data_IF_428361713311
#
_entry.id   IF_428361713311
#
_cell.length_a   1.000
_cell.length_b   1.000
_cell.length_c   1.000
_cell.angle_alpha   90.00
_cell.angle_beta   90.00
_cell.angle_gamma   90.00
#
_symmetry.space_group_name_H-M   'P 1'
#
loop_
_entity.id
_entity.type
_entity.pdbx_description
1 polymer ?
#
# COMPACT_ATOMS: atom_id res chain seq x y z
N UNK A 1 32.63 -4.91 -10.28
CA UNK A 1 32.98 -5.62 -9.63
C UNK A 1 32.67 -5.85 -8.12
N UNK A 2 32.73 -6.19 -7.12
CA UNK A 2 31.82 -6.59 -6.03
C UNK A 2 32.79 -5.78 -5.08
N UNK A 3 32.26 -4.71 -4.50
CA UNK A 3 32.57 -4.00 -3.05
C UNK A 3 32.38 -4.85 -1.85
N UNK A 4 33.04 -4.49 -1.17
CA UNK A 4 32.84 -5.06 0.09
C UNK A 4 33.38 -4.17 1.40
N UNK A 5 33.99 -3.16 1.16
CA UNK A 5 34.58 -2.12 2.15
C UNK A 5 33.19 -1.05 2.22
N UNK A 6 33.22 -1.06 3.61
CA UNK A 6 31.64 -0.24 4.22
C UNK A 6 31.90 1.08 3.28
N UNK A 7 32.97 2.07 3.43
CA UNK A 7 32.72 3.45 2.79
C UNK A 7 32.68 3.53 1.13
N UNK A 8 33.22 2.32 0.39
CA UNK A 8 33.01 2.24 -1.12
C UNK A 8 31.67 1.63 -1.64
N UNK A 9 31.17 0.87 -0.57
CA UNK A 9 29.74 0.17 -0.33
C UNK A 9 29.01 1.50 -0.43
N UNK A 10 29.18 2.50 0.90
CA UNK A 10 28.25 3.82 0.61
C UNK A 10 28.40 4.73 -0.21
N UNK A 11 29.92 4.93 -0.68
CA UNK A 11 30.11 5.62 -2.16
C UNK A 11 29.16 5.14 -3.39
N UNK A 12 28.82 4.31 -3.54
CA UNK A 12 28.51 2.84 -4.65
C UNK A 12 26.29 3.69 -4.31
N UNK A 13 26.18 3.45 -3.23
CA UNK A 13 24.96 3.65 -2.96
C UNK A 13 24.45 5.80 -3.14
N UNK A 14 25.14 6.42 -2.49
CA UNK A 14 25.59 7.61 -2.84
C UNK A 14 25.56 8.16 -4.52
N UNK A 15 26.47 7.36 -5.48
CA UNK A 15 26.73 7.24 -7.23
C UNK A 15 24.94 7.31 -7.12
N UNK A 16 24.57 6.38 -6.99
CA UNK A 16 23.47 5.72 -6.95
C UNK A 16 22.37 6.48 -7.25
N UNK A 17 22.02 7.22 -5.93
CA UNK A 17 20.94 7.73 -5.18
C UNK A 17 21.52 9.41 -5.46
N UNK A 18 22.08 10.12 -5.86
CA UNK A 18 22.62 11.10 -6.55
C UNK A 18 21.87 11.44 -8.22
N UNK A 19 22.65 10.61 -8.59
CA UNK A 19 21.93 10.04 -10.73
C UNK A 19 20.33 10.25 -10.30
N UNK A 20 19.58 9.44 -9.64
CA UNK A 20 18.27 9.20 -8.95
C UNK A 20 17.46 10.16 -9.26
N UNK A 21 18.08 10.91 -7.84
CA UNK A 21 17.02 12.22 -7.03
C UNK A 21 17.24 13.49 -8.01
N UNK A 22 18.59 13.93 -8.39
CA UNK A 22 18.97 15.05 -8.81
C UNK A 22 18.96 15.08 -9.88
N UNK A 23 18.95 14.03 -10.93
CA UNK A 23 18.06 14.54 -12.35
C UNK A 23 16.85 14.98 -12.46
N UNK A 24 16.65 16.20 -12.40
CA UNK A 24 15.31 17.07 -13.01
C UNK A 24 15.80 18.55 -13.77
N UNK A 25 15.20 18.51 -15.01
CA UNK A 25 14.97 19.60 -15.91
C UNK A 25 13.56 20.24 -15.29
N UNK A 26 13.80 21.24 -14.69
CA UNK A 26 12.70 22.34 -14.27
C UNK A 26 12.16 22.51 -15.72
N UNK A 27 10.43 22.55 -15.20
CA UNK A 27 9.87 23.05 -16.73
C UNK A 27 9.38 24.78 -15.72
N UNK A 28 10.21 25.85 -16.27
CA UNK A 28 8.90 26.88 -15.95
C UNK A 28 7.67 26.92 -16.47
N UNK A 29 6.46 26.78 -16.15
CA UNK A 29 5.48 27.16 -16.24
C UNK A 29 5.20 28.76 -15.94
N UNK A 30 4.33 29.38 -16.89
CA UNK A 30 3.84 30.47 -16.60
C UNK A 30 3.47 31.18 -15.18
N UNK A 31 3.54 31.90 -14.86
CA UNK A 31 3.24 32.40 -13.40
C UNK A 31 1.89 33.07 -13.36
N UNK A 32 1.20 32.27 -12.79
CA UNK A 32 -0.44 32.76 -12.67
C UNK A 32 0.33 33.79 -11.17
N UNK A 33 -0.41 34.85 -11.42
CA UNK A 33 -0.53 35.65 -10.56
C UNK A 33 -1.34 36.07 -9.32
N UNK A 34 -1.28 34.65 -8.67
CA UNK A 34 -2.10 34.74 -7.27
C UNK A 34 -1.17 34.69 -5.72
N UNK A 35 -1.45 35.74 -5.62
CA UNK A 35 -0.88 36.57 -3.96
C UNK A 35 -1.25 35.73 -2.83
N UNK A 36 -0.91 34.60 -2.26
CA UNK A 36 -1.30 34.31 -1.14
C UNK A 36 -0.29 34.61 0.21
N UNK A 37 -1.17 34.42 1.12
CA UNK A 37 -0.65 35.21 2.41
C UNK A 37 0.38 33.95 3.39
N UNK A 38 1.06 34.69 3.87
CA UNK A 38 2.06 33.95 4.20
C UNK A 38 1.70 32.91 5.60
N UNK A 39 1.61 31.52 5.92
CA UNK A 39 1.28 30.80 6.68
C UNK A 39 0.86 31.66 8.11
N UNK A 40 -0.44 31.19 8.66
CA UNK A 40 -0.65 32.11 9.89
C UNK A 40 0.03 30.93 11.51
N UNK A 41 0.00 31.71 12.44
CA UNK A 41 0.39 30.97 13.93
C UNK A 41 -0.25 29.54 14.30
N UNK A 42 -1.87 29.71 13.84
CA UNK A 42 -2.65 28.68 13.64
C UNK A 42 -2.66 27.52 12.92
N UNK A 43 -2.22 27.21 11.65
CA UNK A 43 -1.63 26.50 10.28
C UNK A 43 -0.58 26.31 11.05
N UNK A 44 0.76 26.73 11.82
CA UNK A 44 1.91 26.07 12.07
C UNK A 44 1.63 25.11 13.36
N UNK A 45 0.82 25.75 14.00
CA UNK A 45 0.31 24.53 15.15
C UNK A 45 -0.15 23.72 14.72
N UNK A 46 -0.96 23.48 13.30
CA UNK A 46 -1.96 22.31 13.33
C UNK A 46 -0.84 22.04 12.60
N UNK A 47 0.06 22.28 11.55
CA UNK A 47 0.91 21.36 11.05
C UNK A 47 2.56 20.28 12.11
N UNK A 48 2.55 20.95 13.13
CA UNK A 48 3.31 20.60 14.30
C UNK A 48 2.71 19.39 14.75
N UNK A 49 1.08 19.64 15.09
CA UNK A 49 0.13 18.96 15.93
C UNK A 49 -0.08 17.09 14.87
N UNK A 50 -0.08 17.55 13.56
CA UNK A 50 0.16 16.38 12.53
C UNK A 50 1.02 15.72 12.25
N UNK A 51 2.57 16.21 13.26
CA UNK A 51 3.83 15.34 12.77
C UNK A 51 3.33 14.00 13.71
N UNK A 52 4.28 13.33 12.93
CA UNK A 52 4.11 11.86 13.54
C UNK A 52 5.04 11.25 14.85
N UNK A 53 4.94 10.99 15.56
CA UNK A 53 5.71 10.52 16.96
C UNK A 53 6.49 9.30 16.54
N UNK A 54 7.54 9.05 17.51
CA UNK A 54 8.64 8.01 17.39
C UNK A 54 9.16 7.93 15.89
N UNK A 55 9.15 9.53 15.15
CA UNK A 55 9.74 8.67 13.74
C UNK A 55 11.64 9.62 13.90
N UNK A 56 12.27 9.09 13.12
CA UNK A 56 13.75 9.67 12.88
C UNK A 56 13.65 10.97 12.71
N UNK A 57 14.59 11.37 12.94
CA UNK A 57 14.66 12.71 12.77
C UNK A 57 15.73 12.69 11.26
N UNK A 58 15.91 14.02 11.06
CA UNK A 58 16.84 14.95 10.12
C UNK A 58 18.35 14.72 10.79
N UNK A 59 19.04 15.28 9.55
CA UNK A 59 20.30 15.84 10.09
C UNK A 59 20.39 16.33 10.84
N UNK A 60 19.93 17.55 11.51
CA UNK A 60 19.69 18.23 12.90
C UNK A 60 19.20 17.37 14.01
N UNK A 61 18.71 16.28 14.06
CA UNK A 61 18.55 15.67 15.24
C UNK A 61 17.37 16.24 16.03
N UNK A 62 16.22 17.04 15.06
CA UNK A 62 15.18 17.29 15.75
C UNK A 62 14.10 16.57 15.68
N UNK A 63 13.71 15.86 16.71
CA UNK A 63 12.54 15.03 16.91
C UNK A 63 10.97 15.52 17.15
N UNK A 64 9.98 15.11 16.26
CA UNK A 64 8.73 15.90 16.16
C UNK A 64 8.65 16.13 17.78
N UNK A 65 8.45 15.09 18.63
CA UNK A 65 8.08 15.40 19.94
C UNK A 65 8.89 16.80 20.80
N UNK A 66 9.69 16.86 20.46
CA UNK A 66 10.73 18.02 21.14
C UNK A 66 9.60 19.66 20.84
N UNK A 67 9.36 19.71 19.17
CA UNK A 67 8.67 20.56 18.61
C UNK A 67 7.05 20.98 19.27
N UNK A 68 6.20 19.37 19.62
CA UNK A 68 4.98 19.29 20.14
C UNK A 68 5.18 20.20 21.51
N UNK A 69 6.08 19.91 22.71
CA UNK A 69 5.87 19.69 23.53
C UNK A 69 7.35 21.16 24.04
N UNK A 70 7.76 21.82 23.12
CA UNK A 70 8.67 22.99 23.26
C UNK A 70 7.20 23.96 24.02
N UNK A 71 7.94 24.77 24.62
CA UNK A 71 7.21 26.55 24.69
C UNK A 71 6.60 27.59 23.49
N UNK A 72 5.58 28.18 23.69
CA UNK A 72 4.94 28.58 22.45
C UNK A 72 6.55 29.98 21.77
N UNK A 73 7.52 29.81 22.75
CA UNK A 73 8.28 31.14 22.20
C UNK A 73 9.46 29.96 21.16
N UNK A 74 9.48 28.71 21.31
CA UNK A 74 9.94 27.89 19.96
C UNK A 74 9.25 27.91 19.10
N UNK A 75 7.98 27.51 19.01
CA UNK A 75 6.67 28.12 17.57
C UNK A 75 6.81 29.13 17.14
N UNK A 76 7.00 29.89 17.95
CA UNK A 76 6.96 31.58 17.35
C UNK A 76 8.17 31.63 16.63
N UNK A 77 9.49 31.40 17.14
CA UNK A 77 10.68 31.18 16.03
C UNK A 77 10.32 30.34 14.78
N UNK A 78 9.61 29.04 14.92
CA UNK A 78 9.89 28.47 13.77
C UNK A 78 8.66 29.28 12.71
N UNK A 79 7.37 29.88 13.40
CA UNK A 79 6.55 30.41 12.43
C UNK A 79 7.77 31.80 11.96
N UNK A 80 7.79 32.82 12.61
CA UNK A 80 8.97 33.90 12.16
C UNK A 80 9.99 33.03 10.73
N UNK A 81 10.65 32.12 10.84
CA UNK A 81 11.48 31.45 9.81
C UNK A 81 11.00 30.84 8.92
N UNK A 82 9.28 30.10 8.93
CA UNK A 82 8.67 30.24 7.54
C UNK A 82 7.97 31.41 7.38
N UNK A 83 7.99 32.13 7.66
CA UNK A 83 7.29 33.54 7.40
C UNK A 83 8.92 34.34 6.36
N UNK A 84 9.78 34.37 6.48
CA UNK A 84 11.48 35.01 6.09
C UNK A 84 11.22 33.93 5.03
N UNK A 85 10.92 32.65 4.88
CA UNK A 85 10.89 31.67 4.06
C UNK A 85 10.24 31.96 2.76
N UNK A 86 8.92 31.99 3.37
CA UNK A 86 7.90 32.52 2.28
C UNK A 86 7.73 33.79 1.55
N UNK A 87 8.50 34.89 2.76
CA UNK A 87 8.98 36.06 1.84
C UNK A 87 9.76 35.88 1.06
N UNK A 88 11.17 35.84 1.02
CA UNK A 88 12.18 35.50 0.39
C UNK A 88 11.99 34.54 -0.97
N UNK A 89 11.31 33.18 -0.73
CA UNK A 89 11.15 32.27 -1.69
C UNK A 89 12.44 31.69 -1.60
N UNK A 90 12.86 31.56 -0.15
CA UNK A 90 14.36 30.85 -0.56
C UNK A 90 14.20 30.00 1.05
N UNK A 91 14.60 28.45 0.52
CA UNK A 91 14.98 27.79 1.88
C UNK A 91 16.32 27.58 2.12
N UNK A 92 16.40 27.24 3.80
CA UNK A 92 17.96 26.68 4.13
C UNK A 92 18.77 25.79 3.37
N UNK A 93 20.05 26.20 3.16
CA UNK A 93 20.99 25.03 2.04
C UNK A 93 20.87 24.21 2.89
N UNK A 94 20.79 24.04 4.37
CA UNK A 94 20.72 22.83 4.81
C UNK A 94 19.42 21.68 5.07
N UNK A 95 18.34 22.55 4.04
CA UNK A 95 17.32 21.60 3.75
C UNK A 95 17.47 21.33 2.53
N UNK A 96 18.44 21.08 1.47
CA UNK A 96 18.67 20.70 0.50
C UNK A 96 19.81 19.37 0.76
N UNK A 97 19.78 19.04 1.77
CA UNK A 97 20.73 18.00 2.67
C UNK A 97 19.69 17.24 2.94
N UNK A 98 20.16 15.40 2.69
CA UNK A 98 19.09 14.61 3.51
C UNK A 98 19.99 13.16 3.95
N UNK A 99 19.68 12.84 4.99
CA UNK A 99 19.74 11.28 5.36
C UNK A 99 19.18 10.39 4.61
N UNK A 100 19.68 9.55 3.17
CA UNK A 100 19.43 8.58 3.15
C UNK A 100 20.03 7.02 3.09
N UNK A 101 18.08 6.73 3.75
CA UNK A 101 18.27 5.18 4.36
C UNK A 101 17.99 4.77 3.24
N UNK A 102 18.90 3.71 2.69
CA UNK A 102 19.18 2.33 1.76
C UNK A 102 17.98 1.18 2.27
N UNK A 103 16.75 1.11 2.18
CA UNK A 103 16.02 -0.19 2.19
C UNK A 103 15.68 -1.34 1.38
N UNK A 104 16.50 -2.20 1.20
CA UNK A 104 16.04 -3.59 0.34
C UNK A 104 14.75 -3.85 -0.21
N UNK A 105 14.31 -3.96 -1.03
CA UNK A 105 12.92 -4.05 -2.04
C UNK A 105 12.34 -5.55 -2.68
N UNK A 106 13.54 -5.41 -3.19
CA UNK A 106 13.53 -7.35 -4.11
C UNK A 106 14.64 -7.43 -4.94
N UNK A 107 15.11 -8.58 -5.20
CA UNK A 107 15.50 -9.50 -6.49
C UNK A 107 17.05 -9.44 -5.59
N UNK A 108 18.24 -8.89 -6.43
CA UNK A 108 19.51 -9.54 -5.91
C UNK A 108 20.30 -8.23 -4.63
N UNK A 109 20.87 -8.51 -3.71
CA UNK A 109 21.16 -7.49 -2.55
C UNK A 109 22.71 -7.20 -2.64
N UNK A 110 22.90 -8.03 -3.95
CA UNK A 110 23.96 -6.79 -3.92
C UNK A 110 23.94 -5.79 -5.04
N UNK A 111 22.61 -5.51 -5.51
CA UNK A 111 22.40 -4.33 -6.64
C UNK A 111 22.05 -3.23 -6.03
N UNK A 112 22.68 -2.04 -5.81
CA UNK A 112 21.48 -0.54 -5.25
C UNK A 112 20.56 -0.50 -6.06
N UNK A 113 20.12 -0.52 -7.23
CA UNK A 113 19.16 -0.51 -7.65
C UNK A 113 17.86 -0.96 -7.33
N UNK A 114 18.18 -1.97 -6.47
CA UNK A 114 17.44 -3.06 -5.55
C UNK A 114 16.58 -2.34 -3.92
N UNK A 115 17.55 -1.41 -3.58
CA UNK A 115 16.88 -0.63 -2.59
C UNK A 115 16.10 0.21 -3.13
N UNK A 116 15.20 1.03 -2.19
CA UNK A 116 15.07 1.92 -1.69
C UNK A 116 15.53 3.30 -0.86
N UNK A 117 15.67 4.61 -1.21
CA UNK A 117 16.25 5.55 -0.76
C UNK A 117 15.04 6.23 0.40
N UNK A 118 15.20 5.49 1.21
CA UNK A 118 14.22 6.98 2.31
C UNK A 118 14.92 7.67 2.79
N UNK A 119 14.89 8.96 2.84
CA UNK A 119 14.97 10.16 3.07
C UNK A 119 14.66 10.79 4.24
N UNK A 120 15.33 11.07 5.28
CA UNK A 120 15.49 11.48 6.67
C UNK A 120 15.27 13.09 6.25
N UNK A 121 14.10 13.96 6.46
CA UNK A 121 13.94 14.91 5.89
C UNK A 121 13.80 15.90 7.41
N UNK A 122 14.30 17.10 7.37
CA UNK A 122 14.10 18.20 8.45
C UNK A 122 12.73 18.35 9.23
N UNK A 123 12.68 18.05 10.53
CA UNK A 123 11.48 18.73 11.43
C UNK A 123 10.68 20.10 10.84
N UNK A 124 11.39 20.97 10.47
CA UNK A 124 11.16 21.97 10.00
C UNK A 124 10.34 22.27 8.45
N UNK A 125 11.28 21.93 7.71
CA UNK A 125 10.80 21.53 6.75
C UNK A 125 9.42 20.34 5.98
N UNK A 126 9.38 19.36 7.18
CA UNK A 126 7.95 18.94 6.95
C UNK A 126 6.98 19.70 7.78
N UNK A 127 7.12 20.68 8.34
CA UNK A 127 5.80 21.64 8.89
C UNK A 127 5.64 22.73 7.91
N UNK A 128 6.52 23.17 6.96
CA UNK A 128 6.69 23.96 5.70
C UNK A 128 5.51 23.12 4.54
N UNK A 129 6.06 21.53 4.22
CA UNK A 129 5.59 20.66 3.25
C UNK A 129 4.14 20.39 3.91
N UNK A 130 4.16 20.12 4.74
CA UNK A 130 2.33 20.07 5.48
C UNK A 130 1.34 20.99 5.35
N UNK A 131 2.02 22.01 5.29
CA UNK A 131 1.22 23.39 5.22
C UNK A 131 0.79 23.66 3.99
N UNK A 132 1.86 23.75 3.29
CA UNK A 132 1.50 23.59 1.61
C UNK A 132 0.90 22.33 0.68
N UNK A 133 1.17 21.09 1.15
CA UNK A 133 -0.06 19.72 1.04
C UNK A 133 -1.61 20.38 1.43
N UNK A 134 -1.61 21.04 2.51
CA UNK A 134 -3.11 21.60 2.85
C UNK A 134 -3.80 22.59 2.38
N UNK A 135 -2.72 23.83 1.47
CA UNK A 135 -3.16 24.94 0.89
C UNK A 135 -3.70 24.49 -0.43
N UNK A 136 -2.72 23.40 -0.97
CA UNK A 136 -2.77 22.81 -2.56
C UNK A 136 -3.68 21.68 -2.49
N UNK A 137 -4.14 20.97 -1.51
CA UNK A 137 -4.86 19.51 -1.81
C UNK A 137 -6.19 20.08 -2.41
N UNK A 138 -7.30 21.19 -1.76
CA UNK A 138 -8.38 21.56 -2.32
C UNK A 138 -7.96 21.45 -3.82
N UNK A 139 -6.91 22.38 -4.28
CA UNK A 139 -6.67 22.42 -5.54
C UNK A 139 -6.48 21.31 -6.77
N UNK A 140 -5.59 20.62 -6.15
CA UNK A 140 -5.32 19.03 -6.28
C UNK A 140 -6.75 18.21 -6.64
N UNK A 141 -7.42 18.08 -5.61
CA UNK A 141 -8.56 17.58 -5.74
C UNK A 141 -9.87 17.61 -6.89
N UNK A 142 -9.81 18.95 -7.16
CA UNK A 142 -10.45 19.61 -8.19
C UNK A 142 -9.73 18.78 -9.78
N UNK A 143 -8.78 19.09 -9.69
CA UNK A 143 -7.90 18.26 -11.07
C UNK A 143 -7.73 16.79 -10.91
N UNK A 144 -7.81 16.06 -9.78
CA UNK A 144 -7.65 14.80 -9.77
C UNK A 144 -8.94 14.33 -10.03
N UNK A 145 -9.01 13.22 -11.41
CA UNK A 145 -10.16 12.32 -11.46
C UNK A 145 -10.35 11.57 -10.49
N UNK A 146 -12.05 11.04 -9.98
CA UNK A 146 -12.31 9.91 -8.81
C UNK A 146 -11.03 8.34 -9.54
N UNK A 147 -10.52 8.05 -10.58
CA UNK A 147 -10.09 7.02 -10.58
C UNK A 147 -9.05 6.93 -10.20
N UNK A 148 -8.52 8.12 -9.23
CA UNK A 148 -7.07 8.04 -8.88
C UNK A 148 -7.19 7.57 -7.23
N UNK A 149 -6.63 6.79 -6.58
CA UNK A 149 -6.63 6.13 -5.13
C UNK A 149 -4.93 6.34 -4.47
N UNK A 150 -4.43 6.85 -5.03
CA UNK A 150 -3.10 6.72 -4.95
C UNK A 150 -2.85 7.56 -3.59
N UNK A 151 -2.27 8.15 -2.96
CA UNK A 151 -2.58 9.19 -1.85
C UNK A 151 -2.79 10.13 -1.54
N UNK A 152 -4.24 9.70 -1.34
CA UNK A 152 -5.57 10.08 -1.69
C UNK A 152 -6.13 10.03 -0.17
N UNK A 153 -6.80 10.95 0.46
CA UNK A 153 -7.53 10.64 2.12
C UNK A 153 -8.91 9.87 1.22
N UNK A 154 -9.09 9.05 2.28
CA UNK A 154 -10.21 8.31 2.28
C UNK A 154 -10.18 7.63 0.83
N UNK A 155 -9.34 7.65 0.25
CA UNK A 155 -8.98 6.15 -0.73
C UNK A 155 -8.15 5.37 -0.14
N UNK A 156 -8.07 4.55 -0.70
CA UNK A 156 -7.05 2.51 -0.50
C UNK A 156 -6.82 2.04 -1.38
N UNK A 157 -5.54 1.16 -1.50
CA UNK A 157 -5.51 0.44 -2.95
C UNK A 157 -6.68 -0.81 -2.55
N UNK A 158 -6.95 -1.28 -1.64
CA UNK A 158 -8.22 -1.78 -1.28
C UNK A 158 -9.71 -1.66 -2.19
N UNK A 159 -9.73 -0.23 -2.73
CA UNK A 159 -11.11 0.26 -3.50
C UNK A 159 -10.65 0.08 -4.99
N UNK A 160 -9.76 0.14 -5.26
CA UNK A 160 -9.00 -0.37 -6.76
C UNK A 160 -9.22 -1.70 -7.04
N UNK A 161 -8.81 -2.28 -6.19
CA UNK A 161 -8.64 -3.89 -6.15
C UNK A 161 -10.37 -4.32 -6.27
N UNK A 162 -10.87 -3.80 -5.69
CA UNK A 162 -12.45 -4.52 -5.49
C UNK A 162 -13.26 -3.83 -6.62
N UNK A 163 -12.88 -2.56 -7.23
CA UNK A 163 -13.51 -2.26 -8.56
C UNK A 163 -13.04 -2.84 -9.85
N UNK A 164 -11.59 -3.78 -9.80
CA UNK A 164 -11.06 -4.36 -10.70
C UNK A 164 -11.92 -5.53 -10.66
N UNK A 165 -12.03 -6.10 -9.25
CA UNK A 165 -12.27 -7.74 -9.06
C UNK A 165 -14.21 -7.87 -9.59
N UNK A 166 -14.63 -6.84 -9.10
CA UNK A 166 -16.30 -6.28 -9.76
C UNK A 166 -16.60 -6.09 -11.21
N UNK A 167 -15.62 -5.47 -11.45
CA UNK A 167 -15.54 -5.56 -13.37
C UNK A 167 -15.50 -6.80 -14.23
N UNK A 168 -14.34 -7.29 -13.56
CA UNK A 168 -13.92 -8.33 -13.79
C UNK A 168 -15.33 -9.69 -13.68
N UNK A 169 -15.22 -9.83 -12.34
CA UNK A 169 -17.10 -10.78 -12.18
C UNK A 169 -17.72 -10.47 -13.42
N UNK A 170 -18.73 -9.38 -13.28
CA UNK A 170 -20.00 -8.66 -14.35
C UNK A 170 -19.16 -9.04 -15.63
N UNK A 171 -18.29 -8.81 -16.60
CA UNK A 171 -17.93 -9.24 -17.34
C UNK A 171 -17.83 -10.99 -17.89
N UNK A 172 -17.36 -11.64 -17.00
CA UNK A 172 -17.39 -13.01 -16.56
C UNK A 172 -18.82 -13.39 -16.83
N UNK A 173 -19.73 -13.04 -15.70
CA UNK A 173 -20.89 -12.97 -15.44
C UNK A 173 -22.04 -13.06 -17.04
N UNK A 174 -22.02 -11.69 -18.04
CA UNK A 174 -22.71 -11.46 -19.03
C UNK A 174 -21.92 -12.04 -20.22
N UNK A 175 -20.48 -12.80 -20.14
CA UNK A 175 -20.01 -13.48 -21.09
C UNK A 175 -19.29 -12.57 -22.32
N UNK A 176 -18.88 -11.09 -21.67
CA UNK A 176 -18.41 -9.89 -22.45
C UNK A 176 -17.11 -10.16 -21.68
N UNK A 177 -16.08 -9.83 -23.35
CA UNK A 177 -14.80 -9.34 -23.25
C UNK A 177 -14.52 -7.96 -22.40
N UNK A 178 -13.41 -8.79 -21.77
CA UNK A 178 -12.88 -7.53 -21.06
C UNK A 178 -11.15 -7.33 -21.18
N UNK A 179 -10.54 -6.36 -21.46
CA UNK A 179 -9.24 -5.87 -21.73
C UNK A 179 -8.68 -5.17 -20.88
N UNK A 180 -7.60 -5.19 -20.14
CA UNK A 180 -6.67 -5.18 -19.21
C UNK A 180 -5.67 -4.71 -19.61
N UNK A 181 -4.99 -3.17 -19.35
CA UNK A 181 -3.63 -3.58 -19.62
C UNK A 181 -3.13 -2.60 -18.52
N UNK A 182 -1.81 -3.20 -18.07
CA UNK A 182 -1.54 -2.38 -16.80
C UNK A 182 0.12 -1.74 -17.23
N UNK A 183 -0.06 -0.44 -16.55
CA UNK A 183 1.50 -0.05 -16.86
C UNK A 183 2.14 0.78 -15.58
N UNK A 184 3.25 0.31 -15.92
CA UNK A 184 4.39 0.15 -14.24
C UNK A 184 5.32 1.45 -15.00
N UNK A 185 5.15 2.57 -14.47
CA UNK A 185 6.21 3.65 -14.67
C UNK A 185 7.71 3.02 -14.05
N UNK A 186 8.82 2.99 -14.50
CA UNK A 186 10.07 2.94 -14.32
C UNK A 186 10.51 3.83 -12.96
N UNK A 187 11.41 3.27 -12.20
CA UNK A 187 12.15 4.32 -11.27
C UNK A 187 12.75 5.52 -11.74
N UNK A 188 13.14 5.76 -12.98
CA UNK A 188 13.67 6.97 -13.87
C UNK A 188 12.86 7.72 -13.92
N UNK A 189 11.28 7.67 -13.72
CA UNK A 189 10.54 9.06 -13.14
C UNK A 189 10.55 9.45 -12.19
N UNK A 190 11.00 10.33 -11.54
CA UNK A 190 10.94 11.11 -10.05
C UNK A 190 9.66 11.53 -10.38
N UNK A 191 8.85 11.93 -11.29
CA UNK A 191 7.60 12.89 -11.34
C UNK A 191 6.26 11.84 -11.99
N UNK A 192 6.37 11.08 -11.93
CA UNK A 192 4.93 9.98 -11.68
C UNK A 192 3.52 10.09 -10.65
N UNK A 193 3.07 10.84 -11.17
CA UNK A 193 1.58 10.89 -9.89
C UNK A 193 0.66 9.36 -9.81
N UNK A 194 1.14 8.38 -10.74
CA UNK A 194 0.85 6.76 -10.27
C UNK A 194 1.76 6.16 -10.83
N UNK A 195 2.61 5.08 -9.69
CA UNK A 195 3.00 4.10 -10.42
C UNK A 195 1.86 2.89 -11.39
N UNK A 196 1.36 2.43 -10.33
CA UNK A 196 0.31 1.22 -10.90
C UNK A 196 -0.75 1.86 -12.02
N UNK A 197 -1.26 1.99 -13.30
CA UNK A 197 -2.35 2.24 -13.88
C UNK A 197 -2.69 1.29 -14.57
N UNK A 198 -3.99 1.30 -14.86
CA UNK A 198 -4.81 0.48 -15.26
C UNK A 198 -5.70 0.60 -16.24
N UNK A 199 -5.63 0.47 -17.47
CA UNK A 199 -6.94 0.54 -18.14
C UNK A 199 -7.31 -0.36 -18.70
N UNK A 200 -9.07 -0.16 -18.78
CA UNK A 200 -9.88 -1.43 -19.15
C UNK A 200 -10.78 -0.45 -20.12
N UNK A 201 -10.92 -1.77 -20.98
CA UNK A 201 -11.95 -1.07 -22.24
C UNK A 201 -12.28 -2.72 -22.62
N UNK A 202 -13.25 -2.52 -24.14
CA UNK A 202 -14.26 -3.98 -24.14
C UNK A 202 -13.71 -4.02 -25.73
N UNK A 203 -12.52 -3.27 -26.39
CA UNK A 203 -11.89 -3.84 -27.46
C UNK A 203 -10.74 -3.82 -27.60
N UNK A 204 -9.63 -4.19 -27.95
CA UNK A 204 -8.38 -4.09 -28.31
C UNK A 204 -7.85 -2.76 -28.79
N UNK A 205 -8.78 -2.22 -29.51
CA UNK A 205 -8.15 -0.83 -30.64
C UNK A 205 -8.72 0.40 -29.51
N UNK A 206 -10.15 0.38 -28.78
CA UNK A 206 -10.13 1.45 -27.59
C UNK A 206 -8.83 1.37 -26.34
N UNK A 207 -8.44 0.25 -25.74
CA UNK A 207 -7.40 0.19 -25.26
C UNK A 207 -5.92 0.86 -25.81
N UNK A 208 -6.06 0.12 -27.16
CA UNK A 208 -4.00 0.66 -27.64
C UNK A 208 -4.62 1.93 -28.07
N UNK A 209 -5.59 3.00 -28.75
CA UNK A 209 -5.60 4.16 -28.66
C UNK A 209 -5.42 4.93 -27.46
N UNK A 210 -6.37 4.70 -26.10
CA UNK A 210 -6.03 5.80 -25.17
C UNK A 210 -4.92 5.07 -24.32
N UNK A 211 -4.41 3.93 -24.42
CA UNK A 211 -2.86 3.63 -23.97
C UNK A 211 -2.00 5.06 -24.76
N UNK A 212 -1.92 4.87 -26.13
CA UNK A 212 -1.70 5.80 -27.10
C UNK A 212 -1.59 7.27 -26.64
N UNK A 213 -2.85 7.90 -26.09
CA UNK A 213 -2.96 8.86 -26.13
C UNK A 213 -2.16 9.26 -24.63
N UNK A 214 -2.60 8.29 -23.80
CA UNK A 214 -2.13 8.45 -21.95
C UNK A 214 0.04 8.42 -22.40
N UNK A 215 0.17 7.91 -23.07
CA UNK A 215 1.91 7.52 -23.47
C UNK A 215 1.92 9.21 -24.42
N UNK A 216 0.74 9.38 -25.01
CA UNK A 216 1.08 10.72 -26.15
C UNK A 216 1.20 11.96 -24.79
N UNK A 217 0.36 12.22 -23.82
CA UNK A 217 0.63 12.98 -22.96
C UNK A 217 1.54 13.47 -22.30
N UNK A 218 2.37 11.81 -22.03
CA UNK A 218 3.80 11.52 -21.25
C UNK A 218 5.15 11.73 -21.87
N UNK A 219 4.74 12.18 -23.58
CA UNK A 219 5.63 12.59 -24.67
C UNK A 219 6.91 12.83 -23.85
N UNK A 220 7.40 13.89 -22.92
CA UNK A 220 8.80 14.58 -22.62
C UNK A 220 9.31 13.18 -22.23
N UNK A 221 9.17 12.11 -21.78
CA UNK A 221 9.74 10.92 -20.31
C UNK A 221 10.03 9.55 -21.90
N UNK A 222 8.99 9.63 -22.65
CA UNK A 222 9.58 8.12 -23.59
C UNK A 222 9.42 8.53 -25.46
N UNK A 223 10.30 8.59 -25.44
CA UNK A 223 10.50 8.70 -27.34
C UNK A 223 9.97 7.42 -27.86
N UNK A 224 9.14 7.61 -28.42
CA UNK A 224 7.88 6.38 -29.34
C UNK A 224 8.96 5.55 -29.80
N UNK A 225 9.19 4.40 -29.54
CA UNK A 225 9.22 3.14 -30.14
C UNK A 225 8.14 1.87 -29.66
N UNK A 226 7.81 1.43 -30.95
CA UNK A 226 6.69 0.08 -31.01
C UNK A 226 6.56 -0.45 -29.89
N UNK A 227 5.46 -0.10 -28.86
CA UNK A 227 4.79 -0.85 -27.42
C UNK A 227 4.60 -1.74 -28.05
N UNK A 228 4.85 -2.75 -27.49
CA UNK A 228 4.36 -4.75 -27.60
C UNK A 228 4.39 -4.88 -25.96
N UNK A 229 2.47 -4.79 -25.74
CA UNK A 229 2.27 -5.32 -24.75
C UNK A 229 2.09 -7.02 -24.28
N UNK A 230 2.95 -7.72 -23.51
CA UNK A 230 2.98 -8.70 -22.94
C UNK A 230 1.87 -9.53 -22.79
N UNK A 231 0.80 -10.44 -22.92
CA UNK A 231 -0.25 -10.91 -23.07
C UNK A 231 -0.27 -12.21 -21.36
N UNK A 232 -0.31 -11.72 -20.48
CA UNK A 232 -0.05 -12.52 -19.11
C UNK A 232 -1.10 -13.32 -18.57
N UNK A 233 -1.01 -14.15 -18.09
CA UNK A 233 -2.29 -14.72 -17.22
C UNK A 233 -2.42 -14.37 -16.07
N UNK A 234 -1.62 -14.18 -15.51
CA UNK A 234 -1.23 -13.45 -14.19
C UNK A 234 -0.78 -12.47 -13.85
N UNK A 235 -1.12 -11.12 -13.05
CA UNK A 235 -0.66 -10.51 -13.18
C UNK A 235 -0.90 -9.74 -11.45
N UNK A 236 0.56 -9.35 -11.13
CA UNK A 236 0.47 -8.84 -9.29
C UNK A 236 0.01 -7.19 -9.10
N UNK A 237 -0.88 -6.79 -9.49
CA UNK A 237 -1.82 -5.47 -9.12
C UNK A 237 -1.62 -5.37 -7.12
N UNK A 238 -1.12 -4.02 -6.83
CA UNK A 238 -1.36 -3.85 -5.53
C UNK A 238 -0.82 -4.72 -4.80
N UNK A 239 -0.20 -5.82 -5.13
CA UNK A 239 0.42 -6.91 -4.11
C UNK A 239 -0.59 -7.84 -4.33
N UNK A 240 -2.22 -8.08 -4.52
CA UNK A 240 -2.67 -8.91 -5.08
C UNK A 240 -2.61 -9.05 -6.26
N UNK A 241 -2.82 -10.89 -6.88
CA UNK A 241 -2.67 -11.23 -7.93
C UNK A 241 -3.91 -11.61 -8.79
N UNK A 242 -4.11 -10.61 -9.53
CA UNK A 242 -5.01 -10.90 -10.56
C UNK A 242 -4.99 -11.69 -11.75
N UNK A 243 -5.86 -12.65 -12.25
CA UNK A 243 -5.95 -13.74 -13.36
C UNK A 243 -7.26 -13.43 -14.33
N UNK A 244 -6.54 -14.08 -15.60
CA UNK A 244 -7.73 -14.17 -16.34
C UNK A 244 -9.14 -14.89 -16.22
N UNK A 245 -8.56 -16.02 -15.44
CA UNK A 245 -10.07 -16.56 -14.68
C UNK A 245 -10.90 -16.16 -13.64
N UNK A 246 -9.91 -14.93 -13.08
CA UNK A 246 -10.95 -14.47 -11.74
C UNK A 246 -11.20 -14.95 -10.62
N UNK A 247 -9.99 -16.45 -10.39
CA UNK A 247 -10.69 -16.80 -9.36
C UNK A 247 -9.19 -16.34 -7.91
N UNK A 248 -9.47 -16.92 -7.04
CA UNK A 248 -8.40 -16.35 -5.91
C UNK A 248 -7.84 -17.64 -5.41
N UNK A 249 -7.23 -19.00 -5.99
CA UNK A 249 -6.47 -19.60 -5.79
C UNK A 249 -4.94 -19.28 -5.68
N UNK A 250 -4.71 -18.85 -6.37
CA UNK A 250 -3.35 -18.23 -6.77
C UNK A 250 -2.87 -17.19 -5.80
N UNK A 251 -3.87 -16.36 -5.40
CA UNK A 251 -3.54 -15.13 -4.11
C UNK A 251 -4.03 -15.52 -3.07
N UNK A 252 -4.45 -16.55 -2.62
CA UNK A 252 -4.54 -17.76 -1.22
C UNK A 252 -3.21 -18.51 -1.18
N UNK A 253 -2.70 -19.04 -2.25
CA UNK A 253 -1.26 -19.56 -2.16
C UNK A 253 -0.25 -18.95 -2.11
N UNK A 254 0.00 -17.84 -2.43
CA UNK A 254 0.08 -16.82 -2.27
C UNK A 254 0.52 -16.00 -0.86
N UNK A 255 -0.71 -15.87 -0.24
CA UNK A 255 -0.47 -15.59 1.01
C UNK A 255 -0.39 -16.03 2.20
N UNK A 256 -0.40 -17.37 1.55
CA UNK A 256 0.08 -18.71 2.87
C UNK A 256 1.29 -18.85 2.47
N UNK A 257 2.11 -18.56 1.21
CA UNK A 257 3.52 -18.79 1.27
C UNK A 257 4.22 -17.28 1.79
N UNK A 258 3.60 -16.42 1.82
CA UNK A 258 4.08 -15.35 2.73
C UNK A 258 3.78 -15.56 4.08
N UNK A 259 2.31 -16.05 4.74
CA UNK A 259 2.86 -16.34 6.05
C UNK A 259 3.50 -17.52 6.53
N UNK A 260 3.68 -18.18 5.51
CA UNK A 260 5.07 -18.79 6.10
C UNK A 260 6.32 -18.93 6.49
N UNK A 261 6.90 -17.76 5.05
CA UNK A 261 8.13 -17.28 5.52
C UNK A 261 7.82 -15.99 6.81
N UNK A 262 6.82 -15.90 7.10
CA UNK A 262 6.06 -14.72 8.00
C UNK A 262 6.91 -15.44 9.43
N UNK A 263 5.77 -16.95 9.44
CA UNK A 263 5.85 -17.60 10.38
C UNK A 263 7.09 -18.25 11.15
N UNK A 264 7.83 -18.62 10.09
CA UNK A 264 9.22 -19.24 10.03
C UNK A 264 10.19 -17.92 10.53
N UNK A 265 10.51 -16.61 10.51
CA UNK A 265 10.96 -15.28 11.35
C UNK A 265 10.90 -15.43 12.45
N UNK A 266 9.43 -15.51 12.98
CA UNK A 266 8.82 -15.58 14.47
C UNK A 266 8.68 -16.83 14.58
N UNK A 267 9.33 -17.73 14.55
CA UNK A 267 9.32 -19.19 14.81
C UNK A 267 9.60 -19.88 15.98
N UNK A 268 10.95 -19.03 16.64
CA UNK A 268 11.61 -19.09 17.48
C UNK A 268 10.84 -18.30 18.59
N UNK A 269 10.02 -17.31 18.59
CA UNK A 269 9.48 -16.47 19.50
C UNK A 269 8.22 -17.33 20.34
N UNK A 270 7.56 -18.13 19.14
CA UNK A 270 6.07 -18.59 19.10
C UNK A 270 6.57 -19.90 20.08
N UNK A 271 8.23 -20.41 19.66
CA UNK A 271 8.36 -21.56 20.55
C UNK A 271 8.78 -21.79 21.94
N UNK A 272 9.27 -20.04 22.50
CA UNK A 272 10.31 -19.77 23.58
C UNK A 272 9.04 -19.47 24.87
N UNK A 273 9.26 -20.30 25.97
CA UNK A 273 8.75 -20.54 26.99
C UNK A 273 8.45 -18.86 28.10
N UNK A 274 9.40 -18.02 27.70
CA UNK A 274 9.44 -16.88 28.44
C UNK A 274 8.32 -16.45 27.90
N UNK A 275 7.97 -16.85 26.92
CA UNK A 275 6.76 -15.78 26.32
C UNK A 275 5.41 -16.16 26.75
N UNK A 276 4.13 -15.77 27.22
CA UNK A 276 3.13 -15.97 27.82
C UNK A 276 2.62 -16.54 26.65
N UNK A 277 1.57 -17.36 26.45
CA UNK A 277 0.57 -17.43 25.34
C UNK A 277 -0.55 -16.27 24.84
N UNK A 278 -0.84 -15.28 25.62
CA UNK A 278 -1.06 -14.67 25.84
C UNK A 278 -0.42 -13.64 24.29
N UNK A 279 0.74 -12.80 24.87
CA UNK A 279 1.60 -12.61 24.11
C UNK A 279 2.14 -13.14 22.71
N UNK A 280 2.55 -14.63 22.65
CA UNK A 280 1.94 -15.71 20.89
C UNK A 280 0.88 -15.04 20.41
N UNK A 281 -0.22 -15.21 20.98
CA UNK A 281 -1.83 -14.73 20.52
C UNK A 281 -1.51 -13.42 20.13
N UNK A 282 -1.30 -12.61 20.70
CA UNK A 282 -1.16 -11.14 20.40
C UNK A 282 -0.05 -11.13 19.08
N UNK A 283 1.28 -11.81 19.21
CA UNK A 283 1.93 -11.46 17.88
C UNK A 283 1.64 -12.66 16.52
N UNK A 284 0.37 -13.65 16.41
CA UNK A 284 -0.29 -13.54 15.60
C UNK A 284 -1.35 -13.47 15.46
N UNK A 285 -2.09 -12.87 16.08
CA UNK A 285 -3.29 -11.84 15.95
C UNK A 285 -2.62 -10.18 15.07
N UNK A 286 -1.92 -9.98 15.23
CA UNK A 286 -1.40 -8.24 14.75
C UNK A 286 -0.37 -8.97 13.86
N UNK A 287 0.73 -9.70 14.27
CA UNK A 287 1.68 -9.45 12.71
C UNK A 287 1.57 -10.33 12.07
N UNK A 288 0.85 -11.92 12.61
CA UNK A 288 0.98 -12.92 11.18
C UNK A 288 0.17 -12.70 10.43
N UNK A 289 -1.39 -12.61 11.03
CA UNK A 289 -2.69 -12.86 10.32
C UNK A 289 -2.83 -11.58 9.81
N UNK A 290 -2.00 -10.29 9.92
CA UNK A 290 -2.28 -9.75 8.71
C UNK A 290 -1.76 -9.58 7.05
N UNK A 291 -0.41 -10.30 7.58
CA UNK A 291 0.36 -11.24 6.37
C UNK A 291 -0.75 -11.41 5.36
N UNK A 292 -1.16 -12.55 6.12
CA UNK A 292 -2.56 -13.72 5.43
C UNK A 292 -3.69 -13.34 4.87
N UNK A 293 -4.23 -12.43 5.50
CA UNK A 293 -5.35 -11.35 5.15
C UNK A 293 -5.45 -10.31 4.44
N UNK A 294 -4.03 -9.78 3.93
CA UNK A 294 -4.02 -8.66 2.92
C UNK A 294 -5.20 -9.06 1.97
N UNK A 295 -6.04 -7.73 2.04
CA UNK A 295 -7.32 -7.49 1.07
C UNK A 295 -8.10 -8.36 0.49
N UNK A 296 -8.41 -9.34 2.11
CA UNK A 296 -9.21 -10.51 2.34
C UNK A 296 -11.18 -10.15 2.43
N UNK A 297 -11.35 -8.85 2.34
CA UNK A 297 -12.19 -8.25 1.90
C UNK A 297 -12.89 -8.01 0.59
N UNK A 298 -11.82 -8.54 -0.50
CA UNK A 298 -12.11 -8.59 -1.91
C UNK A 298 -12.15 -9.38 -2.51
N UNK A 299 -11.87 -10.88 -1.45
CA UNK A 299 -11.91 -12.36 -1.75
C UNK A 299 -13.08 -12.51 -2.41
N UNK A 300 -13.09 -13.27 -3.71
CA UNK A 300 -14.73 -14.34 -3.87
C UNK A 300 -13.94 -15.65 -3.68
N UNK A 301 -13.70 -16.11 -2.36
CA UNK A 301 -12.59 -17.19 -1.59
C UNK A 301 -14.10 -18.25 -1.79
N UNK A 302 -13.52 -19.41 -2.30
CA UNK A 302 -14.29 -20.93 -2.35
C UNK A 302 -14.24 -21.59 -0.48
N UNK A 303 -15.09 -22.61 -0.62
CA UNK A 303 -14.91 -23.28 0.37
C UNK A 303 -13.41 -24.59 1.01
N UNK A 304 -12.86 -24.32 -0.23
CA UNK A 304 -11.26 -25.01 -0.63
C UNK A 304 -10.66 -23.83 0.09
N UNK A 305 -10.64 -23.12 -0.16
CA UNK A 305 -9.60 -21.57 -0.23
C UNK A 305 -9.73 -21.28 1.33
N UNK A 306 -11.00 -21.25 1.93
CA UNK A 306 -11.19 -20.93 3.30
C UNK A 306 -10.60 -21.78 3.96
N UNK A 307 -10.78 -23.69 3.84
CA UNK A 307 -10.25 -24.19 4.76
C UNK A 307 -8.99 -24.40 4.47
N UNK A 308 -8.08 -24.25 3.06
CA UNK A 308 -6.39 -24.00 3.02
C UNK A 308 -6.04 -22.95 4.36
N UNK A 309 -6.53 -21.77 4.56
CA UNK A 309 -6.26 -20.82 5.53
C UNK A 309 -6.43 -21.21 6.70
N UNK A 310 -7.67 -22.07 7.09
CA UNK A 310 -7.93 -22.35 8.40
C UNK A 310 -7.31 -23.57 9.01
N UNK A 311 -6.15 -24.29 7.93
CA UNK A 311 -5.23 -25.21 8.49
C UNK A 311 -4.02 -24.42 8.32
N UNK A 312 -3.39 -23.24 7.66
CA UNK A 312 -2.49 -22.65 8.44
C UNK A 312 -3.01 -21.91 9.92
N UNK A 313 -4.00 -21.40 10.23
CA UNK A 313 -3.49 -20.73 11.90
C UNK A 313 -4.15 -21.94 12.61
N UNK A 314 -4.62 -23.44 12.26
CA UNK A 314 -4.64 -24.07 13.60
C UNK A 314 -2.91 -24.68 13.49
N UNK A 315 -2.12 -24.80 12.29
CA UNK A 315 -0.79 -24.71 12.42
C UNK A 315 -0.17 -23.84 13.20
N UNK A 316 -0.19 -22.84 13.20
CA UNK A 316 0.20 -21.60 14.06
C UNK A 316 -0.50 -21.88 15.98
N UNK A 317 -1.03 -21.61 15.56
CA UNK A 317 -2.17 -22.27 17.35
C UNK A 317 -1.70 -23.41 18.06
N UNK A 318 -1.23 -24.44 17.18
CA UNK A 318 -1.12 -25.61 17.73
C UNK A 318 0.53 -25.80 18.63
N UNK A 319 0.96 -24.58 17.65
CA UNK A 319 2.38 -24.21 17.99
C UNK A 319 2.39 -23.33 19.37
N UNK A 320 1.66 -22.69 19.48
CA UNK A 320 1.34 -21.55 20.64
C UNK A 320 1.05 -22.49 22.07
N UNK A 321 -0.38 -23.22 21.57
CA UNK A 321 -0.82 -23.46 23.13
C UNK A 321 -0.66 -24.82 23.45
N UNK A 322 0.53 -25.68 22.12
CA UNK A 322 0.83 -26.88 22.59
C UNK A 322 -0.38 -28.14 22.61
N UNK A 323 0.25 -29.24 22.57
CA UNK A 323 -0.68 -30.85 23.08
C UNK A 323 -1.41 -29.87 24.54
N UNK A 324 -2.72 -31.28 24.70
CA UNK A 324 -3.18 -31.41 26.04
C UNK A 324 -2.77 -33.19 26.80
N UNK A 325 -2.80 -32.79 27.84
CA UNK A 325 -2.50 -33.80 28.59
C UNK A 325 -4.02 -34.75 28.97
N UNK A 326 -3.95 -36.01 28.48
CA UNK A 326 -4.81 -36.74 29.23
C UNK A 326 -4.67 -37.56 30.41
N UNK A 327 -5.14 -37.22 31.34
CA UNK A 327 -4.72 -37.89 32.64
C UNK A 327 -5.36 -39.64 32.74
N UNK A 328 -6.79 -39.42 32.27
CA UNK A 328 -7.00 -40.85 32.09
C UNK A 328 -5.58 -41.99 31.31
N UNK A 329 -5.63 -41.58 30.50
CA UNK A 329 -4.43 -42.20 29.36
C UNK A 329 -2.57 -42.05 29.86
N UNK A 330 -3.02 -41.02 30.80
CA UNK A 330 -1.81 -40.31 31.18
C UNK A 330 -0.70 -40.29 29.76
N UNK A 331 -1.17 -39.62 28.78
CA UNK A 331 -0.67 -39.49 27.45
C UNK A 331 -1.08 -37.85 27.07
N UNK A 332 0.22 -37.30 26.08
CA UNK A 332 -0.01 -36.32 25.46
C UNK A 332 -0.60 -36.35 23.73
N UNK A 333 -1.73 -35.52 23.96
CA UNK A 333 -2.57 -35.74 22.58
C UNK A 333 -2.50 -34.49 22.03
N UNK A 334 -3.00 -34.13 20.73
CA UNK A 334 -3.02 -33.43 19.84
C UNK A 334 -4.05 -32.94 20.08
N UNK A 335 -4.20 -31.58 20.48
CA UNK A 335 -5.77 -30.71 20.79
C UNK A 335 -6.38 -30.64 19.43
N UNK A 336 -7.70 -30.82 19.94
CA UNK A 336 -8.51 -30.82 18.97
C UNK A 336 -9.33 -29.27 18.20
N UNK A 337 -9.42 -28.83 17.28
CA UNK A 337 -9.57 -28.06 16.44
C UNK A 337 -10.68 -27.24 17.10
N UNK A 338 -11.60 -27.08 17.66
CA UNK A 338 -12.25 -26.53 18.87
C UNK A 338 -12.22 -25.81 20.16
N UNK A 339 -11.11 -26.55 20.56
CA UNK A 339 -10.23 -26.48 21.56
C UNK A 339 -9.18 -25.15 21.36
N UNK A 340 -8.61 -25.12 20.01
CA UNK A 340 -7.79 -24.44 19.59
C UNK A 340 -8.53 -23.12 19.26
N UNK A 341 -9.96 -22.90 19.18
CA UNK A 341 -10.61 -21.92 18.97
C UNK A 341 -11.18 -21.45 20.27
N UNK A 342 -11.49 -22.24 20.83
CA UNK A 342 -11.63 -21.44 22.62
C UNK A 342 -10.83 -21.13 23.01
N UNK A 343 -9.52 -21.52 22.72
CA UNK A 343 -8.26 -21.08 23.29
C UNK A 343 -7.93 -19.47 23.44
N UNK A 344 -8.06 -19.23 21.75
CA UNK A 344 -7.89 -18.08 20.66
C UNK A 344 -8.97 -17.07 21.31
N UNK A 345 -10.00 -17.59 21.87
CA UNK A 345 -10.72 -16.55 22.39
C UNK A 345 -10.74 -15.05 21.25
N UNK A 346 -10.64 -15.09 20.05
CA UNK A 346 -10.91 -13.73 19.34
C UNK A 346 -11.47 -15.04 17.91
N UNK A 347 -11.99 -14.03 17.05
CA UNK A 347 -13.15 -14.69 15.51
C UNK A 347 -11.16 -15.78 14.87
N UNK A 348 -11.54 -16.54 14.83
CA UNK A 348 -10.61 -17.51 14.04
C UNK A 348 -10.57 -17.05 12.28
N UNK A 349 -9.65 -17.33 12.15
CA UNK A 349 -9.25 -17.24 10.29
C UNK A 349 -10.92 -16.93 9.60
N UNK A 350 -11.25 -17.70 9.28
CA UNK A 350 -12.24 -18.01 8.60
C UNK A 350 -13.95 -16.98 8.77
N UNK A 351 -13.97 -17.06 10.26
CA UNK A 351 -14.76 -15.91 10.99
C UNK A 351 -14.25 -14.40 11.01
N UNK A 352 -13.21 -14.43 10.72
CA UNK A 352 -12.27 -12.84 10.44
C UNK A 352 -12.79 -12.16 8.83
N UNK A 353 -11.85 -13.08 7.94
CA UNK A 353 -12.60 -12.53 6.95
C UNK A 353 -14.16 -12.64 6.37
N UNK A 354 -14.68 -13.19 7.02
CA UNK A 354 -16.44 -12.89 7.05
C UNK A 354 -16.57 -11.14 7.95
N UNK A 355 -16.03 -11.58 9.09
CA UNK A 355 -16.22 -9.51 9.37
C UNK A 355 -15.83 -8.83 8.79
N UNK A 356 -14.31 -8.88 8.22
CA UNK A 356 -13.74 -7.67 6.95
C UNK A 356 -14.69 -7.58 5.85
N UNK A 357 -15.21 -8.59 5.42
CA UNK A 357 -16.07 -8.67 4.38
C UNK A 357 -17.16 -7.86 4.50
N UNK A 358 -17.89 -8.07 5.41
CA UNK A 358 -18.84 -7.06 6.08
C UNK A 358 -18.60 -5.67 6.03
N UNK A 359 -17.58 -5.43 7.04
CA UNK A 359 -17.63 -4.09 7.23
C UNK A 359 -17.03 -3.35 5.62
N UNK A 360 -15.99 -3.90 5.22
CA UNK A 360 -16.02 -3.51 3.55
C UNK A 360 -17.26 -3.11 2.92
N UNK A 361 -18.32 -3.62 3.17
CA UNK A 361 -19.88 -4.28 2.37
C UNK A 361 -19.98 -2.70 2.78
N UNK A 362 -20.28 -2.61 3.85
CA UNK A 362 -20.67 -1.11 4.85
C UNK A 362 -19.73 -0.18 3.87
N UNK A 363 -18.75 0.07 3.79
CA UNK A 363 -18.03 0.94 3.50
C UNK A 363 -18.23 0.99 1.97
N UNK A 364 -18.36 0.46 1.44
CA UNK A 364 -19.12 0.19 -0.23
C UNK A 364 -20.41 1.09 -0.31
N UNK A 365 -21.32 0.62 0.24
CA UNK A 365 -22.53 1.01 0.06
C UNK A 365 -22.71 2.54 1.22
N UNK A 366 -21.72 3.24 1.39
CA UNK A 366 -21.97 4.41 2.33
C UNK A 366 -21.14 5.55 0.96
N UNK A 367 -20.24 4.95 -0.06
CA UNK A 367 -19.80 5.57 -1.34
C UNK A 367 -20.93 6.11 -2.18
N UNK A 368 -22.14 6.89 -1.42
CA UNK A 368 -22.44 7.88 -2.53
C UNK A 368 -21.96 8.44 -3.47
N UNK A 369 -22.13 8.58 -5.20
CA UNK A 369 -22.24 8.91 -5.93
C UNK A 369 -20.38 8.65 -6.17
N UNK A 370 -20.04 7.52 -5.39
CA UNK A 370 -18.44 7.10 -6.17
C UNK A 370 -19.05 5.93 -6.87
N UNK A 371 -17.56 5.43 -7.97
CA UNK A 371 -17.66 4.51 -8.64
C UNK A 371 -17.38 3.35 -7.85
N UNK A 372 -17.03 3.00 -6.88
CA UNK A 372 -17.15 1.79 -5.68
C UNK A 372 -18.31 1.59 -5.68
N UNK A 373 -19.43 2.42 -5.33
CA UNK A 373 -20.68 2.00 -5.49
C UNK A 373 -21.21 1.04 -6.63
N UNK A 374 -21.03 2.48 -7.46
CA UNK A 374 -21.66 1.96 -8.32
C UNK A 374 -20.96 0.94 -9.99
N UNK A 375 -20.13 0.52 -9.74
CA UNK A 375 -19.68 -0.99 -9.35
C UNK A 375 -20.16 -2.22 -9.18
N UNK A 376 -20.80 -1.40 -7.95
CA UNK A 376 -21.17 -2.85 -6.77
C UNK A 376 -22.72 -3.01 -7.11
N UNK A 377 -23.59 -1.64 -7.65
CA UNK A 377 -25.11 -1.78 -7.95
C UNK A 377 -25.44 -1.92 -9.39
N UNK A 378 -24.84 -1.38 -10.46
CA UNK A 378 -24.70 -1.34 -11.77
C UNK A 378 -24.65 -2.86 -12.03
N UNK A 379 -25.17 -3.27 -12.98
CA UNK A 379 -25.83 -4.48 -13.80
C UNK A 379 -25.01 -4.26 -15.66
N UNK A 380 -24.51 -5.06 -16.22
CA UNK A 380 -24.78 -5.09 -17.40
C UNK A 380 -25.71 -5.43 -18.18
N UNK A 381 -26.39 -4.65 -19.11
CA UNK A 381 -27.83 -4.69 -19.57
C UNK A 381 -27.77 -5.41 -20.84
N UNK A 382 -27.58 -6.87 -20.35
CA UNK A 382 -27.54 -8.07 -21.28
C UNK A 382 -28.23 -9.50 -20.72
N UNK A 383 -28.63 -10.26 -21.46
CA UNK A 383 -29.45 -11.57 -20.89
C UNK A 383 -28.04 -12.30 -20.61
N UNK A 384 -28.27 -12.54 -19.18
CA UNK A 384 -26.97 -13.76 -18.58
C UNK A 384 -27.00 -15.32 -19.73
N UNK A 385 -26.14 -15.58 -19.69
CA UNK A 385 -26.06 -17.31 -20.42
C UNK A 385 -26.46 -18.11 -19.31
N UNK A 386 -26.90 -19.44 -20.14
CA UNK A 386 -27.76 -20.72 -19.42
C UNK A 386 -26.47 -21.05 -18.53
N UNK A 387 -26.82 -21.41 -17.65
CA UNK A 387 -25.69 -22.16 -16.58
C UNK A 387 -25.87 -21.70 -15.39
N UNK A 388 -25.22 -22.48 -14.65
CA UNK A 388 -24.62 -22.24 -12.80
C UNK A 388 -23.84 -21.34 -12.52
N UNK A 389 -23.95 -19.94 -12.31
CA UNK A 389 -23.55 -19.03 -11.83
C UNK A 389 -22.27 -19.36 -10.72
N UNK A 390 -21.27 -18.31 -11.02
CA UNK A 390 -20.19 -18.85 -10.26
C UNK A 390 -20.11 -17.95 -8.82
N UNK A 391 -19.53 -17.86 -7.13
CA UNK A 391 -20.28 -17.49 -5.99
C UNK A 391 -19.43 -16.28 -6.21
N UNK A 392 -20.17 -15.55 -5.74
CA UNK A 392 -19.67 -13.87 -6.42
C UNK A 392 -19.20 -13.30 -4.65
N UNK A 393 -18.47 -12.03 -4.92
CA UNK A 393 -18.28 -11.49 -3.69
C UNK A 393 -19.23 -11.02 -3.11
N UNK A 394 -20.48 -11.30 -3.50
CA UNK A 394 -22.13 -10.71 -3.09
C UNK A 394 -22.28 -12.10 -1.83
N UNK A 395 -21.62 -13.38 -2.47
CA UNK A 395 -22.64 -14.64 -2.53
C UNK A 395 -21.59 -14.93 -0.88
#
# INVERSE_FOLDING_TARGET
ELVTNKREVAEEFKSYFDKLLNNTTIRTNEHTNMQYSSPSRSEINAAINKLKNNKAPGENHIVAELVKNSEEAVKNEMWKLINIIWEKQQIPEEWNTAIICPIFKKGNILETKNYRGITLLDTCYKILSSILLERLAPFAEEIVGRYQCGFRKGRSTTDQIFILNQVMEKHYEFNKDLYMVFIILGNESILAYADDIVILGNTRQEITQTTSELLGASKKIWAMRNLTFEKVENFKYLGVNINSKNDMHREVSERIASGNRCYHSISKLLKSKLLSRKSKTLLYTSYLRPVITYACETWSSTKGDSNRLAIFERKVLRNIFGPIYNTELRIFERRKNEDLYRLLSKPNITTYIKIKRMEWFGHVWRADGDIIKKVLTETIQKKRPIGRPRTRWKD
#
